data_IF_743743861868
#
_entry.id   IF_743743861868
#
_cell.length_a   1.000
_cell.length_b   1.000
_cell.length_c   1.000
_cell.angle_alpha   90.00
_cell.angle_beta   90.00
_cell.angle_gamma   90.00
#
_symmetry.space_group_name_H-M   'P 1'
#
loop_
_entity.id
_entity.type
_entity.pdbx_description
1 polymer ?
#
# COMPACT_ATOMS: atom_id res chain seq x y z
N UNK A 1 -7.56 -0.18 1.40
CA UNK A 1 -8.24 -0.33 -0.11
C UNK A 1 -6.48 -0.84 -0.09
N UNK A 2 -6.17 -2.25 -0.63
CA UNK A 2 -4.59 -2.81 -1.32
C UNK A 2 -4.57 -2.01 -2.91
N UNK A 3 -3.90 -0.85 -3.12
CA UNK A 3 -3.38 -0.85 -4.76
C UNK A 3 -2.86 -2.18 -4.85
N UNK A 4 -3.08 -2.39 -6.46
CA UNK A 4 -2.39 -3.66 -6.88
C UNK A 4 -1.19 -3.78 -6.56
N UNK A 5 -0.39 -4.34 -5.30
CA UNK A 5 0.59 -4.66 -5.22
C UNK A 5 1.03 -6.25 -5.33
N UNK A 6 1.63 -6.40 -6.43
CA UNK A 6 2.69 -7.83 -6.23
C UNK A 6 3.64 -7.72 -5.47
N UNK A 7 3.80 -8.26 -4.27
CA UNK A 7 4.82 -9.02 -3.35
C UNK A 7 5.91 -9.69 -4.18
N UNK A 8 6.94 -9.15 -5.02
CA UNK A 8 8.15 -9.76 -5.55
C UNK A 8 9.39 -10.04 -4.78
N UNK A 9 8.91 -9.56 -3.21
CA UNK A 9 10.34 -9.96 -2.37
C UNK A 9 10.90 -11.42 -2.42
N UNK A 10 9.82 -12.60 -2.41
CA UNK A 10 10.16 -13.44 -1.98
C UNK A 10 11.02 -14.17 -3.52
N UNK A 11 10.64 -13.62 -4.58
CA UNK A 11 10.95 -13.97 -5.63
C UNK A 11 12.49 -13.88 -5.75
N UNK A 12 12.38 -12.30 -5.52
CA UNK A 12 13.84 -12.04 -5.48
C UNK A 12 14.78 -12.34 -3.89
N UNK A 13 14.53 -13.27 -2.80
CA UNK A 13 15.38 -13.25 -2.34
C UNK A 13 15.30 -15.15 -2.92
N UNK A 14 14.72 -15.48 -3.37
CA UNK A 14 15.29 -17.26 -4.23
C UNK A 14 16.22 -16.40 -4.87
N UNK A 15 15.94 -15.68 -6.37
CA UNK A 15 16.41 -15.37 -7.64
C UNK A 15 18.07 -14.87 -6.47
N UNK A 16 18.55 -13.91 -5.48
CA UNK A 16 19.37 -13.93 -5.00
C UNK A 16 20.42 -15.32 -3.86
N UNK A 17 19.38 -15.90 -3.78
CA UNK A 17 20.29 -17.33 -3.15
C UNK A 17 21.20 -17.92 -4.31
N UNK A 18 19.77 -18.28 -5.18
CA UNK A 18 20.66 -18.97 -6.34
C UNK A 18 22.06 -17.81 -7.01
N UNK A 19 22.43 -16.48 -7.17
CA UNK A 19 23.14 -15.43 -7.59
C UNK A 19 24.41 -15.85 -6.37
N UNK A 20 24.86 -16.04 -5.16
CA UNK A 20 25.22 -16.10 -3.74
C UNK A 20 25.62 -17.59 -3.90
N UNK A 21 24.59 -18.68 -4.87
CA UNK A 21 25.62 -19.72 -4.62
C UNK A 21 26.40 -20.13 -5.36
N UNK A 22 26.14 -19.42 -7.03
CA UNK A 22 27.14 -19.33 -8.40
C UNK A 22 28.28 -18.68 -7.86
N UNK A 23 27.96 -17.17 -7.43
CA UNK A 23 29.39 -16.41 -6.85
C UNK A 23 29.95 -16.65 -6.01
N UNK A 24 29.53 -17.77 -5.13
CA UNK A 24 30.73 -18.34 -3.70
C UNK A 24 31.24 -19.72 -4.50
N UNK A 25 30.54 -20.20 -5.39
CA UNK A 25 30.94 -21.39 -6.19
C UNK A 25 32.55 -21.17 -6.89
N UNK A 26 32.22 -20.47 -8.15
CA UNK A 26 33.00 -19.29 -8.72
C UNK A 26 34.20 -18.96 -8.22
N UNK A 27 33.81 -18.03 -7.11
CA UNK A 27 35.18 -17.72 -5.98
C UNK A 27 35.99 -18.63 -5.57
N UNK A 28 35.63 -19.89 -4.65
CA UNK A 28 35.86 -21.27 -4.46
C UNK A 28 37.04 -21.44 -5.67
N UNK A 29 36.18 -21.67 -7.08
CA UNK A 29 37.30 -22.55 -8.11
C UNK A 29 38.23 -21.52 -8.58
N UNK A 30 38.28 -19.83 -8.40
CA UNK A 30 39.15 -19.40 -8.64
C UNK A 30 40.37 -18.98 -7.76
N UNK A 31 39.96 -19.34 -6.20
CA UNK A 31 40.88 -19.61 -5.04
C UNK A 31 41.16 -20.69 -4.78
N UNK A 32 40.92 -22.10 -5.94
CA UNK A 32 41.30 -23.24 -5.60
C UNK A 32 40.79 -23.80 -4.08
N UNK A 33 40.01 -23.05 -3.18
CA UNK A 33 39.43 -23.11 -2.12
C UNK A 33 38.39 -24.09 -1.83
N UNK A 34 38.23 -25.48 -2.70
CA UNK A 34 36.85 -26.01 -2.96
C UNK A 34 36.24 -26.58 -1.57
N UNK A 35 37.36 -26.80 -0.40
CA UNK A 35 36.80 -27.71 0.93
C UNK A 35 36.23 -26.65 1.32
N UNK A 36 36.66 -25.29 1.44
CA UNK A 36 35.70 -24.40 2.13
C UNK A 36 34.82 -23.76 1.91
N UNK A 37 34.37 -24.20 0.46
CA UNK A 37 33.05 -23.55 0.08
C UNK A 37 31.42 -23.76 1.24
N UNK A 38 31.35 -25.04 2.21
CA UNK A 38 30.43 -24.60 3.06
C UNK A 38 30.30 -23.70 3.97
N UNK A 39 31.84 -23.13 4.36
CA UNK A 39 32.09 -22.42 5.45
C UNK A 39 31.64 -20.70 4.91
N UNK A 40 32.03 -20.55 3.69
CA UNK A 40 31.83 -19.41 2.91
C UNK A 40 30.89 -19.12 2.81
N UNK A 41 29.76 -20.32 2.03
CA UNK A 41 28.49 -19.87 1.32
C UNK A 41 27.97 -19.65 2.81
N UNK A 42 27.74 -20.42 3.97
CA UNK A 42 27.15 -20.11 5.09
C UNK A 42 27.13 -18.70 5.65
N UNK A 43 28.88 -18.31 5.45
CA UNK A 43 28.84 -17.10 6.27
C UNK A 43 28.34 -15.58 5.50
N UNK A 44 28.35 -15.99 3.82
CA UNK A 44 27.71 -14.98 2.57
C UNK A 44 26.27 -14.98 2.68
N UNK A 45 25.58 -16.33 3.36
CA UNK A 45 24.06 -16.45 3.84
C UNK A 45 23.92 -15.91 4.55
N UNK A 46 24.16 -16.01 5.64
CA UNK A 46 24.03 -14.97 6.95
C UNK A 46 24.23 -13.56 6.54
N UNK A 47 24.94 -13.15 6.06
CA UNK A 47 25.18 -11.99 5.53
C UNK A 47 23.87 -11.37 4.66
N UNK A 48 23.92 -12.16 3.65
CA UNK A 48 22.77 -11.97 2.94
C UNK A 48 21.19 -11.16 3.34
N UNK A 49 20.94 -12.98 4.08
CA UNK A 49 19.53 -12.91 4.72
C UNK A 49 19.74 -11.56 5.59
N UNK A 50 20.89 -11.28 6.72
CA UNK A 50 20.65 -9.58 7.02
C UNK A 50 20.41 -8.73 6.20
N UNK A 51 20.89 -8.29 5.75
CA UNK A 51 20.30 -7.38 4.71
C UNK A 51 19.47 -7.85 4.44
N UNK A 52 18.61 -8.50 3.57
CA UNK A 52 17.57 -8.64 2.85
C UNK A 52 16.31 -8.56 4.01
N UNK A 53 16.55 -9.13 5.21
CA UNK A 53 15.91 -8.53 6.37
C UNK A 53 15.74 -7.08 6.83
N UNK A 54 16.79 -6.57 6.62
CA UNK A 54 17.04 -5.24 7.48
C UNK A 54 16.43 -4.08 5.98
N UNK A 55 16.78 -4.39 5.16
CA UNK A 55 15.88 -3.73 3.83
C UNK A 55 14.90 -3.61 3.38
N UNK A 56 14.68 -5.32 3.00
CA UNK A 56 13.64 -5.72 1.98
C UNK A 56 12.45 -6.40 2.47
N UNK A 57 12.46 -6.54 4.02
CA UNK A 57 11.12 -6.67 4.82
C UNK A 57 10.57 -6.14 6.15
N UNK A 58 9.48 -6.07 6.33
CA UNK A 58 8.56 -4.87 7.49
C UNK A 58 9.42 -4.82 8.91
N UNK A 59 10.57 -5.55 9.43
CA UNK A 59 11.29 -6.05 10.06
C UNK A 59 12.63 -4.38 9.93
N UNK A 60 12.56 -4.33 8.73
CA UNK A 60 13.65 -3.45 8.72
C UNK A 60 12.88 -1.89 8.58
N UNK A 61 13.57 -0.82 8.89
CA UNK A 61 12.77 0.48 8.46
C UNK A 61 12.30 1.59 7.80
N UNK A 62 12.56 0.52 6.50
CA UNK A 62 11.91 0.99 5.29
C UNK A 62 10.36 0.18 4.65
N UNK A 63 10.01 -0.52 5.37
CA UNK A 63 9.17 -1.47 4.12
C UNK A 63 8.00 -1.56 5.39
N UNK A 64 6.95 -1.65 5.16
CA UNK A 64 5.54 -1.84 5.72
C UNK A 64 5.47 -0.63 6.91
N UNK A 65 5.97 0.77 6.38
CA UNK A 65 5.91 1.67 7.38
C UNK A 65 4.29 2.12 7.14
N UNK A 66 4.05 2.57 8.43
CA UNK A 66 2.50 3.09 8.68
C UNK A 66 2.38 4.34 9.29
N UNK A 67 1.75 5.00 8.65
CA UNK A 67 1.75 7.07 8.64
C UNK A 67 -0.27 7.07 8.56
N UNK A 68 -0.60 7.85 9.30
CA UNK A 68 -1.41 8.74 8.93
C UNK A 68 -1.65 9.70 8.42
N UNK A 69 -2.10 9.97 6.81
CA UNK A 69 -2.77 10.90 6.67
C UNK A 69 -3.99 11.52 6.16
N UNK A 70 -4.12 12.94 6.43
CA UNK A 70 -5.02 13.72 6.93
C UNK A 70 -6.06 14.81 5.56
N UNK A 71 -6.97 14.52 4.88
CA UNK A 71 -7.36 15.02 3.77
C UNK A 71 -9.06 16.02 3.92
N UNK A 72 -8.85 17.20 3.48
CA UNK A 72 -10.25 17.46 3.02
C UNK A 72 -10.68 17.06 1.92
N UNK A 73 -11.88 16.70 2.30
CA UNK A 73 -12.32 15.77 0.78
C UNK A 73 -13.73 16.40 0.76
N UNK A 74 -13.98 16.71 -0.38
CA UNK A 74 -15.92 16.92 -0.95
C UNK A 74 -17.09 15.46 -1.07
N UNK A 75 -17.96 15.64 -0.67
CA UNK A 75 -18.74 14.55 -0.82
C UNK A 75 -19.96 14.23 -2.08
N UNK A 76 -20.58 13.65 -2.16
CA UNK A 76 -21.74 13.29 -3.10
C UNK A 76 -21.96 12.17 -3.01
N UNK A 77 -23.59 12.09 -3.57
CA UNK A 77 -24.02 10.77 -4.08
C UNK A 77 -23.88 10.32 -5.40
N UNK A 78 -22.90 9.38 -5.69
CA UNK A 78 -22.08 8.90 -7.01
C UNK A 78 -23.75 8.82 -7.90
N UNK A 79 -24.12 8.50 -9.36
CA UNK A 79 -25.08 8.38 -10.20
C UNK A 79 -25.34 6.73 -9.98
N UNK A 80 -26.79 6.87 -10.00
CA UNK A 80 -27.46 4.82 -9.77
C UNK A 80 -27.01 4.00 -10.72
N UNK A 81 -26.73 4.48 -12.44
CA UNK A 81 -26.60 3.78 -13.25
C UNK A 81 -25.58 2.74 -13.44
N UNK A 82 -24.70 2.96 -11.77
CA UNK A 82 -23.66 1.86 -11.51
C UNK A 82 -23.56 1.33 -9.98
N UNK A 83 -25.16 1.15 -9.62
CA UNK A 83 -24.70 0.49 -7.96
C UNK A 83 -25.71 -0.80 -8.60
N UNK A 84 -24.09 -2.05 -8.85
CA UNK A 84 -24.56 -3.05 -8.28
C UNK A 84 -24.80 -3.55 -6.98
N UNK A 85 -25.13 -2.80 -6.33
CA UNK A 85 -25.09 -2.92 -4.47
C UNK A 85 -26.65 -2.15 -4.15
N UNK A 86 -27.37 -2.74 -3.52
CA UNK A 86 -28.58 -2.22 -2.81
C UNK A 86 -28.37 -1.44 -1.87
N UNK A 87 -27.16 -0.31 -2.08
CA UNK A 87 -26.62 0.78 -0.73
C UNK A 87 -26.25 1.89 -1.76
N UNK A 88 -26.52 2.95 -1.08
CA UNK A 88 -25.93 4.65 -1.76
C UNK A 88 -24.49 4.35 -1.99
N UNK A 89 -24.20 4.94 -3.25
CA UNK A 89 -22.61 4.97 -3.18
C UNK A 89 -22.21 6.48 -3.08
N UNK A 90 -21.72 6.31 -2.17
CA UNK A 90 -21.03 7.49 -1.65
C UNK A 90 -19.57 8.13 -2.31
N UNK A 91 -19.02 9.08 -2.94
CA UNK A 91 -18.42 9.38 -3.63
C UNK A 91 -17.40 10.64 -2.90
N UNK A 92 -16.27 10.28 -2.08
CA UNK A 92 -15.77 11.57 -1.63
C UNK A 92 -14.26 11.72 -3.00
N UNK A 93 -14.22 13.38 -2.46
CA UNK A 93 -12.94 13.79 -3.98
C UNK A 93 -12.14 14.60 -3.06
N UNK A 94 -10.78 14.54 -3.11
CA UNK A 94 -9.69 15.47 -2.43
C UNK A 94 -9.92 16.74 -3.10
N UNK A 95 -10.38 18.04 -2.18
CA UNK A 95 -9.99 19.15 -2.56
C UNK A 95 -8.31 19.40 -3.07
N UNK A 96 -7.58 19.10 -2.48
CA UNK A 96 -6.52 19.47 -2.97
C UNK A 96 -5.74 18.86 -4.08
N UNK A 97 -6.36 17.53 -4.73
CA UNK A 97 -5.54 16.82 -5.62
C UNK A 97 -7.29 16.62 -6.62
N UNK A 98 -7.92 17.29 -7.16
CA UNK A 98 -9.22 17.11 -8.07
C UNK A 98 -8.95 16.05 -8.85
N UNK A 99 -10.16 15.45 -9.07
CA UNK A 99 -10.03 14.05 -10.14
C UNK A 99 -9.73 12.77 -9.24
N UNK A 100 -8.97 12.99 -7.88
CA UNK A 100 -8.64 11.84 -7.39
C UNK A 100 -10.28 11.68 -6.78
N UNK A 101 -10.64 10.39 -6.80
CA UNK A 101 -11.66 9.86 -5.67
C UNK A 101 -11.57 8.61 -4.74
N UNK A 102 -12.53 8.56 -3.82
CA UNK A 102 -12.48 7.14 -2.92
C UNK A 102 -14.15 7.00 -3.13
N UNK A 103 -14.82 6.31 -3.34
CA UNK A 103 -16.14 5.47 -3.14
C UNK A 103 -16.29 4.43 -3.03
N UNK A 104 -17.28 4.59 -1.72
CA UNK A 104 -17.79 3.26 -0.83
C UNK A 104 -19.42 3.31 -1.02
N UNK A 105 -19.57 2.08 -1.01
CA UNK A 105 -21.59 1.98 -0.81
C UNK A 105 -21.82 1.42 0.59
N UNK A 106 -22.37 2.28 1.17
CA UNK A 106 -22.48 1.92 2.51
C UNK A 106 -23.85 2.98 2.68
N UNK A 107 -24.98 2.36 3.56
CA UNK A 107 -26.25 3.64 3.60
C UNK A 107 -25.94 3.76 5.14
N UNK A 108 -24.85 3.53 6.39
CA UNK A 108 -24.54 4.68 7.42
C UNK A 108 -23.99 5.71 7.16
N UNK A 109 -22.40 5.48 6.31
CA UNK A 109 -21.88 6.44 5.82
C UNK A 109 -22.38 7.68 5.45
N UNK A 110 -23.35 7.34 4.09
CA UNK A 110 -24.62 8.34 3.66
C UNK A 110 -25.64 9.13 4.61
N UNK A 111 -26.61 8.10 5.68
CA UNK A 111 -27.03 9.03 6.59
C UNK A 111 -26.09 9.31 7.91
N UNK A 112 -25.03 9.16 7.99
CA UNK A 112 -24.27 9.82 9.15
C UNK A 112 -23.54 11.36 8.24
N UNK A 113 -23.06 11.37 7.16
CA UNK A 113 -23.00 12.81 6.03
C UNK A 113 -24.01 12.99 5.89
N UNK A 114 -25.08 12.83 5.50
CA UNK A 114 -25.91 13.73 5.47
C UNK A 114 -26.44 14.42 6.86
N UNK A 115 -26.70 13.71 7.70
CA UNK A 115 -27.28 14.39 9.07
C UNK A 115 -26.02 15.42 9.66
N UNK A 116 -24.67 15.59 9.45
CA UNK A 116 -23.81 16.84 9.33
C UNK A 116 -24.39 17.99 8.58
N UNK A 117 -24.27 17.33 7.40
CA UNK A 117 -24.48 19.18 6.43
C UNK A 117 -23.35 19.37 5.80
N UNK A 118 -22.51 19.13 5.89
CA UNK A 118 -21.60 19.53 5.54
C UNK A 118 -20.59 18.40 4.36
N UNK A 119 -20.89 19.49 3.09
CA UNK A 119 -20.05 19.39 2.11
C UNK A 119 -18.66 18.64 1.99
N UNK A 120 -17.66 19.89 2.63
CA UNK A 120 -16.25 19.49 3.06
C UNK A 120 -16.40 19.00 4.35
N UNK A 121 -15.14 17.75 4.28
CA UNK A 121 -15.48 16.61 5.23
C UNK A 121 -14.03 16.17 5.43
N UNK A 122 -13.85 16.23 6.48
CA UNK A 122 -12.43 15.70 7.35
C UNK A 122 -11.92 14.08 6.81
N UNK A 123 -10.82 13.41 6.10
CA UNK A 123 -11.16 11.92 6.29
C UNK A 123 -9.41 11.42 6.48
N UNK A 124 -9.60 10.58 7.12
CA UNK A 124 -8.08 10.22 8.17
C UNK A 124 -7.97 8.86 7.37
N UNK A 125 -6.59 8.51 6.66
CA UNK A 125 -6.27 7.60 6.01
C UNK A 125 -5.02 7.14 6.93
N UNK A 126 -5.40 5.63 7.07
CA UNK A 126 -4.27 4.99 7.24
C UNK A 126 -3.27 4.37 6.08
N UNK A 127 -1.97 4.57 5.79
CA UNK A 127 -1.24 4.56 4.51
C UNK A 127 0.11 3.35 5.32
N UNK A 128 0.48 2.22 3.83
CA UNK A 128 1.32 1.58 4.60
C UNK A 128 2.43 1.88 2.74
N UNK A 129 3.81 1.96 3.65
CA UNK A 129 4.46 2.99 2.42
C UNK A 129 5.79 1.70 2.92
N UNK A 130 6.38 1.70 1.09
CA UNK A 130 7.91 1.12 1.36
C UNK A 130 8.40 2.51 0.80
N UNK A 131 10.24 2.62 1.49
CA UNK A 131 11.03 3.18 1.03
C UNK A 131 10.29 4.80 0.60
N UNK A 132 9.67 5.31 1.49
CA UNK A 132 8.79 6.31 1.35
C UNK A 132 7.27 6.51 0.48
N UNK A 133 7.30 5.04 -0.34
CA UNK A 133 6.16 5.44 -1.41
C UNK A 133 5.13 4.71 -0.79
N UNK A 134 4.10 5.06 -0.71
CA UNK A 134 3.00 4.56 -0.26
C UNK A 134 2.31 3.15 -1.17
N UNK A 135 2.33 2.28 -0.93
CA UNK A 135 1.32 1.17 -1.47
C UNK A 135 0.46 0.87 -1.47
N UNK A 136 -0.52 1.43 0.04
CA UNK A 136 -1.55 1.14 0.22
C UNK A 136 -2.04 2.06 1.37
N UNK A 137 -3.43 2.24 1.20
CA UNK A 137 -4.03 3.11 2.36
C UNK A 137 -5.63 2.07 2.62
N UNK A 138 -5.90 3.05 3.39
CA UNK A 138 -7.47 2.68 4.25
C UNK A 138 -8.06 3.63 4.99
N UNK A 139 -9.38 3.66 4.59
CA UNK A 139 -10.13 5.38 5.52
C UNK A 139 -10.20 4.72 7.00
N UNK A 140 -9.48 5.26 7.73
CA UNK A 140 -9.80 5.03 8.83
C UNK A 140 -10.99 6.08 9.99
N UNK A 141 -10.60 6.83 9.42
CA UNK A 141 -12.10 7.67 9.47
C UNK A 141 -12.48 8.78 8.82
N UNK A 142 -14.28 8.80 8.47
CA UNK A 142 -14.94 9.66 7.45
C UNK A 142 -15.30 10.82 8.20
N UNK A 143 -15.26 12.07 8.00
CA UNK A 143 -16.19 13.06 9.16
C UNK A 143 -16.41 12.97 10.58
N UNK A 144 -15.06 11.92 10.78
CA UNK A 144 -15.28 11.26 12.41
C UNK A 144 -16.12 10.13 12.57
N UNK A 145 -16.68 9.58 11.49
CA UNK A 145 -17.30 8.25 11.30
C UNK A 145 -15.93 7.08 11.22
N UNK A 146 -16.41 5.77 12.25
CA UNK A 146 -15.33 5.16 12.12
C UNK A 146 -16.27 3.91 12.17
N UNK A 147 -15.71 2.77 11.67
CA UNK A 147 -15.74 1.48 11.34
C UNK A 147 -17.30 1.17 11.56
N UNK A 148 -17.91 1.97 9.70
CA UNK A 148 -18.83 1.63 9.02
C UNK A 148 -18.93 0.45 8.45
N UNK A 149 -19.65 0.10 8.17
CA UNK A 149 -19.99 -0.77 7.45
C UNK A 149 -20.44 -0.41 5.95
N UNK A 150 -19.81 -1.37 4.71
CA UNK A 150 -19.28 -1.18 3.03
C UNK A 150 -19.41 -2.16 2.88
N UNK A 151 -20.36 -2.47 1.70
CA UNK A 151 -20.19 -3.25 0.51
C UNK A 151 -18.80 -3.46 -0.08
N UNK A 152 -18.68 -2.32 -0.33
CA UNK A 152 -17.44 -2.46 -1.18
C UNK A 152 -16.98 -0.87 -1.51
N UNK A 153 -15.71 -0.70 -1.21
CA UNK A 153 -14.77 0.69 -1.64
C UNK A 153 -13.90 0.50 -2.66
N UNK A 154 -13.60 1.27 -3.22
CA UNK A 154 -12.47 1.71 -4.59
C UNK A 154 -11.97 3.51 -4.64
N UNK A 155 -10.95 3.16 -5.10
CA UNK A 155 -9.90 4.30 -5.47
C UNK A 155 -10.31 4.78 -6.81
N UNK A 156 -9.88 5.92 -7.12
CA UNK A 156 -10.47 6.13 -8.69
C UNK A 156 -9.98 7.54 -9.18
N UNK A 157 -9.66 7.18 -10.34
CA UNK A 157 -9.15 8.62 -11.14
C UNK A 157 -10.43 9.39 -12.11
N UNK A 158 -10.78 10.71 -12.08
CA UNK A 158 -11.47 10.67 -13.65
C UNK A 158 -10.51 12.27 -14.37
N UNK A 159 -10.51 12.52 -15.82
CA UNK A 159 -9.98 13.32 -16.29
C UNK A 159 -8.20 12.48 -16.20
N UNK A 160 -7.65 13.34 -16.31
CA UNK A 160 -6.15 13.41 -15.88
C UNK A 160 -5.32 14.38 -14.41
N UNK A 161 -5.95 14.05 -14.12
CA UNK A 161 -4.80 14.60 -12.56
C UNK A 161 -3.61 14.70 -12.54
N UNK A 162 -3.31 15.59 -12.42
CA UNK A 162 -1.66 15.54 -12.48
C UNK A 162 -0.97 15.52 -11.44
N UNK A 163 -1.09 14.95 -10.04
CA UNK A 163 -0.75 14.45 -8.86
C UNK A 163 -1.68 13.60 -8.36
N UNK A 164 -1.32 12.72 -7.67
CA UNK A 164 -1.39 11.82 -6.37
C UNK A 164 -1.37 12.43 -4.80
N UNK A 165 -2.52 11.93 -4.36
CA UNK A 165 -2.85 12.36 -3.09
C UNK A 165 -1.79 11.72 -2.29
N UNK A 166 -0.82 10.55 -2.94
CA UNK A 166 -0.38 9.51 -2.13
C UNK A 166 1.45 9.61 -2.66
N UNK A 167 1.74 10.60 -3.18
CA UNK A 167 2.85 10.75 -4.07
C UNK A 167 3.62 11.60 -2.93
#
# INVERSE_FOLDING_TARGET
MILAYVDVRPILFILGVLVLLLGVYIFCRIKKKKDKFGKIFGLSFCVYVGFFTFFLTEIGPFVGQRDTREFIMTWKLGEEEYSSFDQPHVVLEFKDFPGNKIGHYSQELFDHLNAQGANEIEVIFSTVSDYGSVRGYSAESIAGLREWSSEFSYGGTSGSPTSSPWD
#
